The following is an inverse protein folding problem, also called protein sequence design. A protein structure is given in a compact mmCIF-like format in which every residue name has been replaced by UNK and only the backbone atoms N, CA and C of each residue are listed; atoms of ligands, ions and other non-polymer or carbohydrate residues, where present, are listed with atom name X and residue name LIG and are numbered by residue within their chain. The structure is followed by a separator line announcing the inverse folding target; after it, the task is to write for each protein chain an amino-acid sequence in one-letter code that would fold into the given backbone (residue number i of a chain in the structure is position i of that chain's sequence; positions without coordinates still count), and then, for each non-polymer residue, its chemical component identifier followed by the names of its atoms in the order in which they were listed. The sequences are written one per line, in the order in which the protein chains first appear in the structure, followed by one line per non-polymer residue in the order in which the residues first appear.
data_IF_577056473844
#
_entry.id   IF_577056473844
#
_cell.length_a   1.000
_cell.length_b   1.000
_cell.length_c   1.000
_cell.angle_alpha   90.00
_cell.angle_beta   90.00
_cell.angle_gamma   90.00
#
_symmetry.space_group_name_H-M   'P 1'
#
loop_
_entity.id
_entity.type
_entity.pdbx_description
1 polymer ?
#
# COMPACT_ATOMS: atom_id res chain seq x y z
N UNK A 1 -70.51 -4.53 -8.59
CA UNK A 1 -69.83 -3.22 -8.18
C UNK A 1 -68.29 -3.60 -7.91
N UNK A 2 -67.20 -3.81 -8.25
CA UNK A 2 -66.33 -4.12 -8.36
C UNK A 2 -65.38 -2.94 -7.81
N UNK A 3 -64.76 -2.34 -6.97
CA UNK A 3 -63.97 -0.95 -7.15
C UNK A 3 -62.26 -1.47 -6.97
N UNK A 4 -61.73 -1.49 -7.95
CA UNK A 4 -60.34 -1.39 -7.99
C UNK A 4 -59.60 -0.34 -7.96
N UNK A 5 -59.23 -0.15 -6.19
CA UNK A 5 -57.90 0.43 -6.20
C UNK A 5 -56.77 0.47 -6.26
N UNK A 6 -56.12 0.92 -7.41
CA UNK A 6 -54.44 1.42 -7.45
C UNK A 6 -53.71 2.30 -6.70
N UNK A 7 -53.03 1.40 -5.68
CA UNK A 7 -52.29 2.23 -4.88
C UNK A 7 -51.17 2.88 -5.38
N UNK A 8 -50.55 3.80 -5.15
CA UNK A 8 -49.33 4.04 -5.69
C UNK A 8 -47.53 3.74 -4.97
N UNK A 9 -47.43 3.19 -5.92
CA UNK A 9 -46.28 2.08 -5.15
C UNK A 9 -44.92 2.67 -6.03
N UNK A 10 -45.43 2.90 -7.67
CA UNK A 10 -44.40 3.08 -8.30
C UNK A 10 -43.55 4.20 -8.49
N UNK A 11 -43.69 5.15 -7.76
CA UNK A 11 -42.60 6.48 -7.75
C UNK A 11 -41.56 6.39 -6.42
N UNK A 12 -41.98 5.04 -5.93
CA UNK A 12 -40.56 5.16 -4.39
C UNK A 12 -39.31 4.73 -4.84
N UNK A 13 -39.77 3.91 -5.58
CA UNK A 13 -38.21 2.91 -6.64
C UNK A 13 -37.62 3.58 -6.85
N UNK A 14 -37.83 4.65 -8.05
CA UNK A 14 -36.87 5.46 -8.96
C UNK A 14 -36.52 6.35 -8.20
N UNK A 15 -36.87 6.90 -7.01
CA UNK A 15 -35.64 7.65 -6.04
C UNK A 15 -34.93 7.36 -5.36
N UNK A 16 -34.72 6.17 -4.94
CA UNK A 16 -33.47 5.04 -4.54
C UNK A 16 -32.64 4.86 -5.25
N UNK A 17 -32.96 4.60 -6.62
CA UNK A 17 -31.80 3.95 -7.76
C UNK A 17 -31.17 5.48 -7.88
N UNK A 18 -31.43 7.03 -8.06
CA UNK A 18 -30.72 7.59 -8.48
C UNK A 18 -29.64 8.19 -7.58
N UNK A 19 -30.42 8.26 -6.27
CA UNK A 19 -29.66 8.70 -4.68
C UNK A 19 -28.64 8.18 -4.83
N UNK A 20 -28.68 6.34 -5.09
CA UNK A 20 -27.34 5.77 -4.83
C UNK A 20 -26.17 5.83 -6.19
N UNK A 21 -26.76 6.59 -7.16
CA UNK A 21 -25.59 5.96 -8.18
C UNK A 21 -25.10 7.51 -7.85
N UNK A 22 -25.83 8.78 -7.72
CA UNK A 22 -24.71 9.58 -7.21
C UNK A 22 -23.65 9.76 -6.58
N UNK A 23 -24.19 8.89 -5.06
CA UNK A 23 -23.02 8.70 -4.28
C UNK A 23 -21.93 8.12 -4.65
N UNK A 24 -22.31 6.81 -5.46
CA UNK A 24 -21.00 5.91 -6.16
C UNK A 24 -20.24 6.42 -6.91
N UNK A 25 -20.66 7.35 -7.97
CA UNK A 25 -19.82 8.69 -8.43
C UNK A 25 -18.87 9.62 -7.88
N UNK A 26 -19.48 10.25 -6.94
CA UNK A 26 -18.82 11.23 -5.86
C UNK A 26 -17.60 10.59 -5.20
N UNK A 27 -17.86 9.13 -4.52
CA UNK A 27 -16.73 8.70 -3.79
C UNK A 27 -15.39 7.82 -4.65
N UNK A 28 -15.75 7.43 -6.05
CA UNK A 28 -14.83 7.18 -6.63
C UNK A 28 -13.47 8.75 -7.01
N UNK A 29 -14.67 9.79 -7.55
CA UNK A 29 -13.91 11.10 -7.54
C UNK A 29 -13.08 11.47 -6.83
N UNK A 30 -13.61 11.01 -5.71
CA UNK A 30 -12.74 11.65 -4.69
C UNK A 30 -11.32 10.77 -4.11
N UNK A 31 -11.54 9.56 -4.93
CA UNK A 31 -10.16 8.43 -4.45
C UNK A 31 -9.19 8.73 -5.74
N UNK A 32 -9.88 8.79 -6.88
CA UNK A 32 -8.64 9.60 -7.75
C UNK A 32 -8.19 10.89 -7.14
N UNK A 33 -8.95 11.75 -7.21
CA UNK A 33 -8.35 13.26 -6.70
C UNK A 33 -7.41 12.68 -5.74
N UNK A 34 -7.73 12.29 -4.29
CA UNK A 34 -6.50 11.77 -3.40
C UNK A 34 -5.82 10.90 -4.20
N UNK A 35 -5.87 9.87 -4.64
CA UNK A 35 -4.79 9.51 -5.72
C UNK A 35 -3.70 10.26 -6.37
N UNK A 36 -4.32 11.29 -7.17
CA UNK A 36 -3.70 11.99 -8.21
C UNK A 36 -2.67 13.66 -6.40
N UNK A 37 -3.23 13.25 -5.88
CA UNK A 37 -2.93 14.57 -4.73
C UNK A 37 -1.56 13.89 -4.08
N UNK A 38 -1.55 12.49 -3.49
CA UNK A 38 -1.10 11.89 -2.68
C UNK A 38 0.18 11.09 -3.32
N UNK A 39 0.31 10.67 -4.69
CA UNK A 39 0.85 9.56 -5.64
C UNK A 39 2.17 10.41 -5.52
N UNK A 40 2.55 11.44 -6.39
CA UNK A 40 3.71 12.28 -6.55
C UNK A 40 4.51 12.77 -5.49
N UNK A 41 3.43 13.05 -4.43
CA UNK A 41 4.33 13.67 -3.19
C UNK A 41 4.94 12.58 -2.23
N UNK A 42 4.42 11.47 -1.75
CA UNK A 42 4.76 10.20 -1.28
C UNK A 42 5.63 9.52 -2.22
N UNK A 43 5.77 9.67 -3.53
CA UNK A 43 6.85 9.26 -4.28
C UNK A 43 8.04 9.67 -4.22
N UNK A 44 8.55 10.94 -4.16
CA UNK A 44 9.37 12.27 -3.73
C UNK A 44 9.97 11.93 -2.66
N UNK A 45 8.95 11.63 -1.57
CA UNK A 45 9.27 11.89 -0.22
C UNK A 45 10.58 11.35 0.23
N UNK A 46 11.28 12.21 1.01
CA UNK A 46 12.83 11.36 1.23
C UNK A 46 12.83 11.37 3.19
N UNK A 47 12.66 10.35 3.79
CA UNK A 47 12.65 10.32 5.07
C UNK A 47 14.45 11.31 5.73
N UNK A 48 14.42 11.46 6.43
CA UNK A 48 15.80 12.24 7.36
C UNK A 48 16.44 11.23 8.13
N UNK A 49 15.93 10.08 7.93
CA UNK A 49 16.56 8.66 8.69
C UNK A 49 16.82 8.03 7.74
N UNK A 50 18.35 6.99 7.95
CA UNK A 50 18.73 6.48 6.92
C UNK A 50 17.92 5.06 6.66
N UNK A 51 17.94 4.53 5.52
CA UNK A 51 17.04 3.24 4.95
C UNK A 51 17.13 1.84 5.97
N UNK A 52 18.29 1.84 6.50
CA UNK A 52 18.14 0.83 7.85
C UNK A 52 17.71 1.38 8.88
N UNK A 53 17.24 2.49 9.06
CA UNK A 53 16.76 3.17 10.66
C UNK A 53 15.21 3.15 10.16
N UNK A 54 14.98 3.21 9.08
CA UNK A 54 13.29 3.39 8.42
C UNK A 54 12.65 1.77 7.95
N UNK A 55 13.36 1.05 8.15
CA UNK A 55 13.28 -0.40 7.97
C UNK A 55 12.61 -1.07 8.15
N UNK A 56 12.52 -1.05 9.99
CA UNK A 56 11.85 -1.88 10.75
C UNK A 56 10.65 -1.57 10.48
N UNK A 57 10.53 -0.14 10.26
CA UNK A 57 8.66 0.14 9.91
C UNK A 57 8.16 -0.24 8.88
N UNK A 58 8.90 -0.23 7.67
CA UNK A 58 8.65 -1.28 6.92
C UNK A 58 7.99 -2.64 6.60
N UNK A 59 9.35 -3.55 7.63
CA UNK A 59 8.75 -4.65 7.75
C UNK A 59 7.40 -4.96 8.51
N UNK A 60 7.70 -3.96 9.80
CA UNK A 60 6.10 -4.32 10.64
C UNK A 60 5.11 -4.15 10.35
N UNK A 61 5.34 -2.98 9.28
CA UNK A 61 3.48 -2.39 8.61
C UNK A 61 3.52 -3.60 7.40
N UNK A 62 4.47 -4.91 6.55
CA UNK A 62 4.15 -5.68 5.84
C UNK A 62 3.20 -6.33 6.60
N UNK A 63 4.03 -6.51 7.87
CA UNK A 63 3.29 -8.06 8.04
C UNK A 63 1.68 -7.66 9.17
N UNK A 64 1.68 -6.45 9.44
CA UNK A 64 0.30 -6.05 10.22
C UNK A 64 -0.74 -6.15 8.85
N UNK A 65 -0.29 -5.96 7.76
CA UNK A 65 -1.24 -6.24 6.47
C UNK A 65 -1.30 -7.72 6.41
N UNK A 66 -0.65 -8.76 6.70
CA UNK A 66 -1.21 -10.18 6.87
C UNK A 66 0.05 -10.63 5.57
N UNK A 67 0.68 -10.00 4.89
CA UNK A 67 1.58 -10.14 3.88
C UNK A 67 2.93 -11.35 3.94
N UNK A 68 2.77 -12.60 3.94
CA UNK A 68 3.85 -13.62 3.99
C UNK A 68 4.88 -13.01 3.76
N UNK A 69 5.76 -13.42 4.36
CA UNK A 69 7.44 -13.09 3.93
C UNK A 69 8.22 -13.89 3.52
N UNK A 70 8.58 -14.00 2.13
CA UNK A 70 8.97 -15.21 1.22
C UNK A 70 10.49 -15.45 2.02
N UNK A 71 10.58 -15.86 3.66
CA UNK A 71 11.52 -17.00 4.33
C UNK A 71 11.93 -17.75 3.24
N UNK A 72 13.15 -17.16 2.29
CA UNK A 72 14.27 -18.35 2.34
C UNK A 72 15.49 -18.86 3.62
N UNK A 73 15.12 -19.50 3.89
CA UNK A 73 16.65 -20.27 4.76
C UNK A 73 16.79 -19.97 5.98
N UNK A 74 16.48 -20.31 7.38
CA UNK A 74 16.79 -20.18 8.93
C UNK A 74 18.84 -20.29 8.71
N UNK A 75 18.99 -20.98 7.29
CA UNK A 75 20.93 -20.88 7.27
C UNK A 75 21.48 -19.65 7.07
N UNK A 76 20.69 -18.83 6.34
CA UNK A 76 21.08 -17.59 6.35
C UNK A 76 21.38 -16.50 7.50
N UNK A 77 20.13 -16.71 8.45
CA UNK A 77 20.30 -15.92 9.97
C UNK A 77 21.54 -16.09 10.50
N UNK A 78 22.14 -16.77 10.69
CA UNK A 78 23.48 -16.99 11.05
C UNK A 78 24.94 -15.94 10.56
N UNK A 79 25.01 -15.44 9.39
CA UNK A 79 25.57 -14.96 8.65
C UNK A 79 24.96 -13.15 8.57
N UNK A 80 24.24 -13.10 8.71
CA UNK A 80 23.94 -11.95 8.59
C UNK A 80 23.83 -10.70 9.99
N UNK A 81 24.06 -11.47 11.40
CA UNK A 81 24.29 -10.74 12.87
C UNK A 81 25.14 -9.95 12.90
N UNK A 82 26.12 -9.95 11.78
CA UNK A 82 27.22 -9.22 11.70
C UNK A 82 27.44 -7.85 11.12
N UNK A 83 26.28 -7.93 9.97
CA UNK A 83 26.08 -6.36 9.41
C UNK A 83 25.10 -5.78 9.45
N UNK A 84 24.69 -5.53 10.70
CA UNK A 84 23.20 -5.20 11.24
C UNK A 84 21.55 -5.17 10.51
N UNK A 85 21.88 -6.39 9.26
CA UNK A 85 20.83 -6.99 8.50
C UNK A 85 20.66 -8.01 9.11
N UNK A 86 21.38 -8.30 10.38
CA UNK A 86 20.72 -10.15 11.38
C UNK A 86 19.89 -10.00 11.96
N UNK A 87 19.29 -8.44 12.57
CA UNK A 87 18.04 -8.66 12.92
C UNK A 87 17.12 -8.59 11.83
N UNK A 88 16.80 -8.45 10.77
CA UNK A 88 15.86 -8.45 10.21
C UNK A 88 15.86 -10.02 9.90
N UNK A 89 16.37 -10.83 9.53
CA UNK A 89 16.59 -12.04 8.91
C UNK A 89 15.81 -13.14 10.09
N UNK A 90 16.04 -12.50 11.48
CA UNK A 90 15.44 -13.28 12.69
C UNK A 90 13.64 -13.54 12.02
N UNK A 91 13.20 -11.80 11.64
CA UNK A 91 12.12 -11.77 11.03
C UNK A 91 11.33 -12.28 10.50
N UNK A 92 12.02 -13.35 9.81
CA UNK A 92 11.78 -14.42 8.20
C UNK A 92 11.56 -13.53 6.76
N UNK A 93 12.25 -12.41 7.16
CA UNK A 93 12.38 -11.45 5.51
C UNK A 93 13.74 -11.48 4.88
N UNK A 94 13.17 -11.73 3.28
CA UNK A 94 14.74 -11.80 2.59
C UNK A 94 14.84 -10.14 2.46
N UNK A 95 16.00 -9.39 3.21
CA UNK A 95 15.94 -8.29 2.57
C UNK A 95 17.42 -8.10 1.83
N UNK A 96 17.37 -8.07 1.06
CA UNK A 96 18.91 -7.87 -0.18
C UNK A 96 18.62 -6.54 -0.30
N UNK A 97 20.62 -6.44 0.46
CA UNK A 97 20.97 -5.01 -0.37
C UNK A 97 21.38 -5.02 -1.42
N UNK A 98 21.16 -3.58 -2.03
CA UNK A 98 21.39 -3.94 -3.91
C UNK A 98 22.56 -2.77 -3.46
N UNK A 99 23.10 -2.77 -4.55
CA UNK A 99 24.26 -1.41 -5.17
C UNK A 99 23.73 -0.41 -4.80
N UNK A 100 24.83 0.49 -4.11
CA UNK A 100 24.43 1.54 -3.57
C UNK A 100 23.95 1.59 -2.30
N UNK A 101 24.43 0.49 -1.30
CA UNK A 101 23.50 0.95 0.08
C UNK A 101 21.85 0.94 0.07
N UNK A 102 21.15 0.61 -1.17
CA UNK A 102 19.82 0.34 -0.78
C UNK A 102 19.57 -0.81 -0.52
N UNK A 103 18.15 -1.05 -0.20
CA UNK A 103 17.25 -2.35 0.63
C UNK A 103 16.27 -2.46 0.01
N UNK A 104 16.12 -3.76 -0.41
CA UNK A 104 15.00 -4.52 -1.25
C UNK A 104 13.97 -5.47 -0.26
N UNK A 105 12.89 -5.89 -0.18
CA UNK A 105 12.20 -6.78 0.70
C UNK A 105 11.16 -7.08 -0.64
N UNK A 106 10.89 -8.31 -0.78
CA UNK A 106 9.54 -8.67 -1.53
C UNK A 106 8.83 -9.66 -0.73
N UNK A 107 7.85 -9.66 -0.45
CA UNK A 107 6.70 -10.87 -0.15
C UNK A 107 6.11 -11.79 -0.87
N UNK A 108 5.95 -12.85 -0.11
CA UNK A 108 5.23 -14.01 -0.83
C UNK A 108 3.87 -13.41 -1.14
N UNK A 109 2.86 -14.23 -2.05
CA UNK A 109 1.64 -13.87 -2.43
C UNK A 109 0.87 -14.05 -1.11
N UNK A 110 -0.75 -13.02 -0.86
CA UNK A 110 -1.40 -13.11 -0.74
C UNK A 110 -2.59 -13.47 -1.50
N UNK A 111 -3.82 -14.32 -0.85
CA UNK A 111 -4.64 -14.61 -1.95
C UNK A 111 -6.33 -13.77 -1.51
N UNK A 112 -6.31 -12.88 -2.56
CA UNK A 112 -7.70 -12.17 -2.61
C UNK A 112 -8.34 -12.97 -3.92
N UNK A 113 -9.96 -12.01 -3.54
CA UNK A 113 -11.24 -12.98 -4.12
C UNK A 113 -10.72 -12.92 -5.43
N UNK A 114 -10.08 -12.38 -6.54
CA UNK A 114 -9.59 -12.07 -7.74
C UNK A 114 -8.43 -12.96 -7.99
N UNK A 115 -7.64 -13.10 -7.40
CA UNK A 115 -6.16 -12.97 -7.87
C UNK A 115 -5.61 -13.14 -6.57
N UNK A 116 -4.14 -13.04 -6.54
CA UNK A 116 -3.57 -12.89 -5.50
C UNK A 116 -2.28 -11.55 -5.60
N UNK A 117 -2.35 -10.92 -4.98
CA UNK A 117 -0.78 -9.73 -4.67
C UNK A 117 0.03 -9.93 -3.82
N UNK A 118 1.33 -9.42 -3.77
CA UNK A 118 2.47 -9.13 -2.98
C UNK A 118 2.86 -7.64 -3.64
N UNK A 119 3.72 -7.29 -2.35
CA UNK A 119 4.93 -6.01 -2.53
C UNK A 119 5.74 -6.41 -2.63
N UNK A 120 6.53 -5.76 -3.46
CA UNK A 120 8.09 -5.36 -3.65
C UNK A 120 8.63 -3.81 -2.64
N UNK A 121 9.35 -3.91 -2.12
CA UNK A 121 9.46 -2.72 -1.02
C UNK A 121 10.73 -2.12 -1.49
N UNK A 122 11.19 -1.31 -2.06
CA UNK A 122 12.34 -0.60 -2.33
C UNK A 122 12.73 0.74 -1.15
N UNK A 123 13.77 0.31 -0.34
CA UNK A 123 14.89 1.56 0.11
C UNK A 123 15.70 2.27 -0.73
N UNK A 124 15.77 3.32 -1.01
CA UNK A 124 17.12 4.24 -1.67
C UNK A 124 17.20 5.23 -1.04
N UNK A 125 18.81 5.20 -0.81
CA UNK A 125 19.81 6.15 0.40
C UNK A 125 19.78 7.33 -0.75
N UNK A 126 19.59 8.26 -0.07
CA UNK A 126 19.54 9.78 -0.68
C UNK A 126 20.75 10.35 -0.19
N UNK A 127 21.36 11.51 -1.18
CA UNK A 127 22.62 12.22 -0.87
C UNK A 127 22.37 13.85 -0.65
N UNK A 128 22.74 14.33 1.01
CA UNK A 128 23.84 13.30 1.26
C UNK A 128 23.56 12.60 2.75
N UNK A 129 22.37 12.24 2.84
CA UNK A 129 21.38 11.45 4.08
C UNK A 129 19.98 11.21 3.61
N UNK A 130 19.57 9.97 4.07
CA UNK A 130 18.04 10.18 3.96
C UNK A 130 17.86 8.79 3.53
N UNK A 131 16.31 8.56 3.03
CA UNK A 131 15.76 7.34 2.61
C UNK A 131 14.92 7.59 1.35
N UNK A 132 14.48 7.20 0.95
CA UNK A 132 12.94 6.98 -0.15
C UNK A 132 12.85 5.74 -0.16
N UNK A 133 11.50 5.71 0.47
CA UNK A 133 10.77 4.15 0.11
C UNK A 133 9.43 4.33 -1.08
N UNK A 134 9.84 3.12 -1.34
CA UNK A 134 8.80 3.20 -2.59
C UNK A 134 7.86 1.23 -2.46
N UNK A 135 6.96 1.47 -2.44
CA UNK A 135 5.99 0.34 -2.38
C UNK A 135 5.58 0.22 -3.49
N UNK A 136 5.78 -1.06 -4.11
CA UNK A 136 4.51 -1.40 -5.54
C UNK A 136 4.17 -3.26 -5.49
N UNK A 137 2.39 -2.54 -5.24
CA UNK A 137 2.09 -3.77 -5.32
C UNK A 137 1.82 -4.40 -6.84
N UNK A 138 2.37 -5.88 -6.97
CA UNK A 138 2.21 -6.77 -7.83
C UNK A 138 0.59 -7.25 -7.74
N UNK A 139 0.04 -7.02 -8.58
CA UNK A 139 -1.21 -8.00 -8.40
C UNK A 139 -1.05 -9.00 -9.63
N UNK A 140 -1.48 -10.31 -9.76
CA UNK A 140 -2.06 -11.51 -10.56
C UNK A 140 -3.58 -11.96 -10.49
N UNK A 141 -3.91 -11.46 -11.62
CA UNK A 141 -5.44 -12.37 -11.65
C UNK A 141 -5.25 -14.02 -11.46
N UNK A 142 -6.62 -14.31 -11.32
CA UNK A 142 -6.51 -15.85 -11.60
C UNK A 142 -7.07 -16.81 -12.59
N UNK A 143 -7.82 -15.56 -13.43
CA UNK A 143 -7.76 -15.74 -15.35
C UNK A 143 -7.10 -15.59 -15.91
N UNK A 144 -5.99 -14.90 -16.22
CA UNK A 144 -4.33 -14.75 -16.96
C UNK A 144 -3.48 -14.22 -15.96
N UNK A 145 -2.34 -15.12 -15.76
CA UNK A 145 -1.07 -14.90 -14.86
C UNK A 145 -0.23 -14.12 -15.62
N UNK A 146 -0.52 -13.98 -16.88
CA UNK A 146 0.77 -13.08 -17.60
C UNK A 146 0.28 -11.44 -17.28
N UNK A 147 -1.20 -11.37 -16.95
CA UNK A 147 -1.25 -9.90 -16.87
C UNK A 147 -1.09 -9.81 -15.15
N UNK A 148 -0.08 -9.07 -15.25
CA UNK A 148 0.80 -8.60 -14.04
C UNK A 148 0.39 -7.15 -13.89
N UNK A 149 -0.13 -6.55 -12.94
CA UNK A 149 -0.46 -5.07 -12.72
C UNK A 149 0.42 -4.78 -11.37
N UNK A 150 1.67 -4.10 -11.79
CA UNK A 150 2.53 -3.09 -11.08
C UNK A 150 1.92 -1.74 -10.87
N UNK A 151 1.71 -1.27 -9.47
CA UNK A 151 1.18 -0.32 -9.08
C UNK A 151 1.82 0.58 -7.87
N UNK A 152 2.39 1.66 -7.47
CA UNK A 152 3.14 2.39 -6.65
C UNK A 152 1.61 2.22 -5.95
N UNK A 153 1.52 2.05 -4.47
CA UNK A 153 0.56 2.05 -3.21
C UNK A 153 1.01 3.18 -2.68
N UNK A 154 0.27 4.28 -2.92
CA UNK A 154 0.84 5.60 -2.07
C UNK A 154 -0.24 5.02 -0.70
N UNK A 155 -1.23 4.44 -0.18
CA UNK A 155 -2.03 4.57 0.73
C UNK A 155 -0.81 3.67 1.98
N UNK A 156 -0.45 2.97 1.44
CA UNK A 156 0.61 1.95 2.14
C UNK A 156 1.81 2.97 2.48
N UNK A 157 2.60 3.80 1.92
CA UNK A 157 3.40 4.88 1.76
C UNK A 157 2.81 5.87 2.30
N UNK A 158 1.66 6.17 2.20
CA UNK A 158 1.40 7.43 3.56
C UNK A 158 1.33 6.82 5.37
N UNK A 159 1.05 5.06 5.59
CA UNK A 159 0.89 4.57 6.36
C UNK A 159 2.15 4.66 6.96
N UNK A 160 3.65 3.90 5.93
CA UNK A 160 4.68 4.15 6.90
C UNK A 160 5.09 5.72 6.81
N UNK A 161 4.75 6.65 6.24
CA UNK A 161 5.13 8.40 6.59
C UNK A 161 4.58 8.34 8.25
N UNK A 162 3.20 8.54 8.69
CA UNK A 162 2.55 7.65 9.39
C UNK A 162 3.27 7.64 10.62
N UNK A 163 3.84 6.57 10.46
CA UNK A 163 4.72 5.55 11.87
C UNK A 163 5.96 6.47 11.73
N UNK A 164 6.60 6.98 10.90
CA UNK A 164 7.73 7.52 10.85
C UNK A 164 8.23 8.99 11.04
N UNK A 165 7.07 9.51 10.21
CA UNK A 165 7.19 11.03 10.08
C UNK A 165 5.86 11.56 10.53
N UNK A 166 4.98 11.21 11.50
CA UNK A 166 3.92 11.49 12.06
C UNK A 166 3.71 13.29 11.89
N UNK A 167 4.73 14.15 11.70
CA UNK A 167 4.48 15.63 11.16
C UNK A 167 4.37 15.88 9.77
N UNK A 168 5.31 15.30 9.27
CA UNK A 168 5.28 15.23 7.81
C UNK A 168 3.66 15.09 7.23
N UNK A 169 3.44 13.78 7.77
CA UNK A 169 1.93 12.81 7.56
C UNK A 169 0.77 13.95 7.74
N UNK A 170 0.59 14.49 8.65
CA UNK A 170 -0.72 15.34 9.27
C UNK A 170 -0.24 16.48 8.39
N UNK A 171 0.84 17.48 8.04
CA UNK A 171 0.76 18.47 7.07
C UNK A 171 0.53 17.39 5.51
N UNK A 172 0.33 16.46 4.90
CA UNK A 172 0.02 16.14 3.90
C UNK A 172 -1.20 16.03 3.92
N UNK A 173 -1.90 15.12 4.76
CA UNK A 173 -3.06 15.22 4.92
C UNK A 173 -3.91 16.19 5.44
N UNK A 174 -3.76 17.88 5.65
CA UNK A 174 -4.39 18.54 5.97
C UNK A 174 -4.47 19.82 4.56
N UNK A 175 -3.61 19.64 3.28
CA UNK A 175 -3.66 19.58 2.20
C UNK A 175 -4.35 18.61 1.13
N UNK A 176 -4.81 17.38 1.58
CA UNK A 176 -5.69 16.26 0.82
C UNK A 176 -7.06 16.83 0.52
N UNK A 177 -7.48 16.78 -0.47
CA UNK A 177 -9.11 16.90 -1.02
C UNK A 177 -9.60 16.32 0.06
N UNK A 178 -10.78 16.84 0.77
CA UNK A 178 -12.05 16.30 1.71
C UNK A 178 -12.71 16.11 0.77
N UNK A 179 -13.73 15.58 1.61
CA UNK A 179 -15.21 14.68 1.34
C UNK A 179 -16.39 16.12 1.30
#
# INVERSE_FOLDING_TARGET
MSSSTNGPVRHAIAFGVVAALTVGCASMRLADERQAYFSPQLGTYRYAQSCLDVWPSVLKLLGSKGYPLEGRDRQYAGQGAQSGLGAFVDQGYETRSVEGGGLVVRTGWLPESEGASRYQVTGSPGQPSGCAVTFTRIWRGTVDPADNQEKTDWKVQLELLKQVDPVAASRLEAGAPKA
#
